data_IF_961250890413
#
_entry.id   IF_961250890413
#
_cell.length_a   1.000
_cell.length_b   1.000
_cell.length_c   1.000
_cell.angle_alpha   90.00
_cell.angle_beta   90.00
_cell.angle_gamma   90.00
#
_symmetry.space_group_name_H-M   'P 1'
#
loop_
_entity.id
_entity.type
_entity.pdbx_description
1 polymer ?
#
# COMPACT_ATOMS: atom_id res chain seq x y z
N UNK A 1 16.58 4.66 -25.38
CA UNK A 1 16.05 4.21 -24.35
C UNK A 1 16.03 2.68 -23.93
N UNK A 2 16.88 2.51 -22.97
CA UNK A 2 16.18 0.72 -23.41
C UNK A 2 14.95 0.20 -22.88
N UNK A 3 14.18 -0.65 -23.93
CA UNK A 3 12.56 -1.25 -23.28
C UNK A 3 12.51 -1.27 -21.95
N UNK A 4 11.56 -0.87 -21.04
CA UNK A 4 11.06 -1.05 -19.77
C UNK A 4 10.21 -2.53 -19.75
N UNK A 5 10.58 -3.55 -19.78
CA UNK A 5 9.75 -4.92 -19.75
C UNK A 5 8.24 -4.52 -18.79
N UNK A 6 7.31 -4.59 -19.06
CA UNK A 6 5.81 -4.90 -18.80
C UNK A 6 6.25 -5.12 -17.16
N UNK A 7 5.43 -4.36 -15.90
CA UNK A 7 5.55 -4.28 -14.65
C UNK A 7 4.48 -5.53 -14.42
N UNK A 8 6.04 -6.12 -13.50
CA UNK A 8 5.28 -7.95 -13.27
C UNK A 8 4.39 -7.71 -11.75
N UNK A 9 5.39 -7.77 -11.00
CA UNK A 9 5.21 -8.10 -9.38
C UNK A 9 5.54 -6.66 -8.69
N UNK A 10 5.47 -6.21 -8.03
CA UNK A 10 5.47 -5.68 -6.51
C UNK A 10 5.30 -5.79 -5.56
N UNK A 11 6.26 -6.03 -4.09
CA UNK A 11 6.15 -6.33 -3.17
C UNK A 11 7.01 -5.49 -2.44
N UNK A 12 6.28 -4.76 -1.23
CA UNK A 12 6.86 -3.61 -0.43
C UNK A 12 6.41 -3.96 0.98
N UNK A 13 7.32 -4.00 1.89
CA UNK A 13 6.86 -4.37 3.57
C UNK A 13 8.00 -3.26 4.20
N UNK A 14 7.04 -2.98 5.12
CA UNK A 14 7.50 -2.65 6.62
C UNK A 14 7.46 -3.33 7.48
N UNK A 15 8.95 -3.89 8.18
CA UNK A 15 8.98 -4.57 9.30
C UNK A 15 8.65 -4.42 10.36
N UNK A 16 8.60 -5.29 11.70
CA UNK A 16 8.17 -4.47 12.73
C UNK A 16 9.44 -3.92 13.39
N UNK A 17 8.94 -2.43 13.87
CA UNK A 17 10.05 -1.62 14.81
C UNK A 17 9.63 -1.39 15.84
N UNK A 18 10.09 -1.77 16.86
CA UNK A 18 9.94 -1.41 18.05
C UNK A 18 9.51 0.13 18.32
N UNK A 19 10.36 1.07 17.64
CA UNK A 19 10.63 3.02 17.57
C UNK A 19 9.19 3.11 16.87
N UNK A 20 8.93 2.88 15.55
CA UNK A 20 7.52 2.77 15.71
C UNK A 20 6.50 2.85 16.20
N UNK A 21 6.50 1.40 17.05
CA UNK A 21 4.95 1.62 17.91
C UNK A 21 5.39 2.32 19.17
N UNK A 22 6.30 2.45 19.43
CA UNK A 22 6.43 3.25 21.04
C UNK A 22 6.48 4.95 20.40
N UNK A 23 5.92 5.26 19.46
CA UNK A 23 5.22 6.72 18.84
C UNK A 23 3.83 6.67 19.11
N UNK A 24 3.40 5.20 18.54
CA UNK A 24 2.09 5.01 18.00
C UNK A 24 0.98 5.11 19.54
N UNK A 25 1.69 3.74 20.44
CA UNK A 25 1.10 3.47 21.97
C UNK A 25 2.01 2.76 22.83
N UNK A 26 2.39 3.39 24.20
CA UNK A 26 3.59 2.87 24.72
C UNK A 26 2.75 1.74 25.87
N UNK A 27 1.59 1.38 25.98
CA UNK A 27 1.12 0.97 26.67
C UNK A 27 0.71 -0.96 26.04
N UNK A 28 0.78 -1.17 25.07
CA UNK A 28 0.30 -2.17 24.08
C UNK A 28 1.37 -3.17 23.62
N UNK A 29 1.16 -4.32 24.19
CA UNK A 29 2.38 -5.45 23.10
C UNK A 29 2.09 -5.76 21.85
N UNK A 30 3.39 -5.58 21.35
CA UNK A 30 3.34 -5.97 19.65
C UNK A 30 3.33 -7.16 19.62
N UNK A 31 3.08 -8.16 18.12
CA UNK A 31 3.22 -9.23 17.95
C UNK A 31 4.76 -8.83 17.06
N UNK A 32 6.08 -9.07 17.85
CA UNK A 32 7.21 -8.61 16.56
C UNK A 32 7.78 -9.57 15.79
N UNK A 33 6.84 -10.86 15.70
CA UNK A 33 7.18 -11.62 13.94
C UNK A 33 6.61 -11.27 12.84
N UNK A 34 5.91 -9.89 12.99
CA UNK A 34 4.61 -9.45 12.41
C UNK A 34 5.08 -8.50 11.67
N UNK A 35 5.27 -8.32 10.45
CA UNK A 35 5.69 -6.58 9.46
C UNK A 35 4.38 -6.03 9.88
N UNK A 36 4.43 -4.62 10.09
CA UNK A 36 3.78 -3.63 10.25
C UNK A 36 2.57 -3.71 9.58
N UNK A 37 3.41 -3.59 7.78
CA UNK A 37 2.47 -3.48 6.54
C UNK A 37 3.09 -4.44 5.67
N UNK A 38 2.48 -4.68 4.72
CA UNK A 38 2.75 -5.79 3.60
C UNK A 38 2.09 -5.22 2.38
N UNK A 39 2.41 -5.56 1.29
CA UNK A 39 1.89 -5.02 0.41
C UNK A 39 2.24 -5.55 -0.73
N UNK A 40 1.46 -6.32 -1.80
CA UNK A 40 1.36 -6.88 -2.72
C UNK A 40 0.58 -6.51 -4.04
N UNK A 41 1.40 -6.05 -5.42
CA UNK A 41 0.34 -5.98 -6.37
C UNK A 41 1.02 -6.98 -7.57
N UNK A 42 0.13 -7.93 -8.32
CA UNK A 42 0.61 -8.26 -8.76
C UNK A 42 -0.39 -7.97 -10.39
N UNK A 43 0.49 -7.19 -10.87
CA UNK A 43 0.02 -6.36 -11.95
C UNK A 43 -0.39 -7.38 -13.54
N UNK A 44 0.30 -8.73 -13.67
CA UNK A 44 -0.12 -9.50 -14.41
C UNK A 44 -1.39 -10.11 -14.19
N UNK A 45 -1.60 -10.31 -13.05
CA UNK A 45 -2.69 -10.76 -12.14
C UNK A 45 -4.03 -9.84 -12.23
N UNK A 46 -3.45 -8.68 -12.10
CA UNK A 46 -4.19 -7.36 -11.46
C UNK A 46 -4.83 -7.79 -10.44
N UNK A 47 -3.70 -8.01 -9.19
CA UNK A 47 -4.27 -8.41 -7.63
C UNK A 47 -3.52 -7.29 -7.06
N UNK A 48 -4.31 -6.74 -6.29
CA UNK A 48 -3.73 -6.02 -5.15
C UNK A 48 -3.86 -6.65 -3.31
N UNK A 49 -2.70 -7.01 -2.75
CA UNK A 49 -2.69 -7.42 -1.52
C UNK A 49 -2.60 -6.99 -0.93
N UNK A 50 -3.24 -5.90 0.61
CA UNK A 50 -2.52 -5.55 1.89
C UNK A 50 -2.80 -6.71 2.69
N UNK A 51 -1.89 -6.66 3.58
CA UNK A 51 -1.80 -7.14 5.06
C UNK A 51 -1.13 -6.48 6.01
N UNK A 52 -1.83 -5.76 7.17
CA UNK A 52 -0.73 -4.73 7.74
C UNK A 52 -2.00 -4.34 9.37
N UNK A 53 -1.01 -4.16 10.36
CA UNK A 53 -1.45 -3.49 11.79
C UNK A 53 -1.81 -2.30 11.02
N UNK A 54 -3.45 -2.19 11.87
CA UNK A 54 -4.42 -0.51 11.63
C UNK A 54 -3.81 0.34 12.50
N UNK A 55 -3.25 0.41 13.44
CA UNK A 55 -2.50 1.56 13.66
C UNK A 55 -1.68 2.55 13.46
N UNK A 56 -0.23 1.10 12.85
CA UNK A 56 0.18 1.99 12.22
C UNK A 56 0.04 2.58 10.59
N UNK A 57 -1.13 1.73 9.75
CA UNK A 57 -2.03 1.99 8.79
C UNK A 57 -2.86 3.15 8.58
N UNK A 58 -3.56 3.70 9.81
CA UNK A 58 -3.90 4.92 10.70
C UNK A 58 -3.11 5.73 10.56
N UNK A 59 -1.79 5.61 11.32
CA UNK A 59 -1.06 6.69 11.53
C UNK A 59 -0.08 7.11 10.50
N UNK A 60 0.16 6.28 9.44
CA UNK A 60 0.28 6.76 7.73
C UNK A 60 -0.67 7.44 7.41
N UNK A 61 -1.59 7.58 7.92
CA UNK A 61 -2.38 8.43 6.75
C UNK A 61 -3.08 9.31 7.72
N UNK A 62 -2.50 10.44 8.43
CA UNK A 62 -2.45 11.24 9.54
C UNK A 62 -4.35 11.36 9.96
N UNK A 63 -4.90 10.15 9.87
CA UNK A 63 -6.03 9.98 10.60
C UNK A 63 -5.34 9.68 12.25
N UNK A 64 -5.17 10.86 13.11
CA UNK A 64 -5.26 10.67 14.28
C UNK A 64 -6.24 10.92 14.85
N UNK A 65 -6.36 10.27 15.58
CA UNK A 65 -7.80 10.26 16.81
C UNK A 65 -9.20 10.42 16.09
N UNK A 66 -9.47 9.75 16.96
CA UNK A 66 -11.33 9.64 17.44
C UNK A 66 -12.57 9.64 16.48
N UNK A 67 -12.81 8.15 15.83
CA UNK A 67 -14.19 7.32 16.14
C UNK A 67 -14.61 6.51 15.40
N UNK A 68 -14.91 5.05 16.51
CA UNK A 68 -15.17 4.48 16.26
C UNK A 68 -14.59 2.99 16.00
N UNK A 69 -13.16 2.52 16.30
CA UNK A 69 -12.95 1.80 15.95
C UNK A 69 -12.50 1.27 17.64
N UNK A 70 -12.76 0.22 17.85
CA UNK A 70 -11.92 -0.03 19.49
C UNK A 70 -11.29 -0.69 19.49
N UNK A 71 -10.14 -0.68 20.50
CA UNK A 71 -8.91 -0.82 20.72
C UNK A 71 -8.70 -2.30 20.69
N UNK A 72 -9.17 -3.11 19.90
CA UNK A 72 -8.19 -4.47 19.85
C UNK A 72 -7.24 -5.07 18.44
N UNK A 73 -6.20 -5.06 18.61
CA UNK A 73 -5.33 -4.96 17.37
C UNK A 73 -5.60 -6.06 16.77
N UNK A 74 -6.57 -4.97 14.99
CA UNK A 74 -6.81 -5.80 14.11
C UNK A 74 -5.57 -5.71 13.16
N UNK A 75 -4.86 -6.67 12.77
CA UNK A 75 -4.42 -6.92 11.33
C UNK A 75 -5.69 -6.45 10.65
N UNK A 76 -5.46 -5.64 9.80
CA UNK A 76 -6.59 -5.67 8.60
C UNK A 76 -5.98 -6.75 7.22
N UNK A 77 -6.76 -7.33 6.18
CA UNK A 77 -6.43 -7.86 5.01
C UNK A 77 -7.33 -7.77 4.34
N UNK A 78 -6.28 -6.65 3.47
CA UNK A 78 -7.32 -5.86 2.21
C UNK A 78 -6.83 -6.69 0.34
N UNK A 79 -7.98 -7.19 -0.42
CA UNK A 79 -8.01 -8.17 -1.27
C UNK A 79 -8.61 -7.94 -2.43
N UNK A 80 -7.67 -6.89 -3.28
CA UNK A 80 -8.71 -6.18 -4.46
C UNK A 80 -7.74 -6.65 -5.73
N UNK A 81 -8.82 -6.94 -6.82
CA UNK A 81 -8.60 -6.66 -8.32
C UNK A 81 -8.53 -5.17 -8.83
N UNK A 82 -7.56 -4.87 -9.37
CA UNK A 82 -7.05 -4.01 -10.58
C UNK A 82 -7.97 -3.89 -11.91
N UNK A 83 -8.93 -3.38 -11.83
CA UNK A 83 -10.02 -3.17 -12.85
C UNK A 83 -9.54 -2.41 -14.14
N UNK A 84 -8.91 -3.08 -15.56
CA UNK A 84 -8.23 -2.35 -16.24
C UNK A 84 -7.27 -3.17 -17.41
N UNK A 85 -6.73 -2.19 -18.08
CA UNK A 85 -5.48 -2.64 -19.17
C UNK A 85 -4.45 -3.45 -18.58
N UNK A 86 -4.08 -4.78 -19.19
CA UNK A 86 -3.19 -5.57 -18.07
C UNK A 86 -2.69 -6.11 -19.81
N UNK A 87 -1.42 -6.32 -19.34
CA UNK A 87 -0.28 -5.94 -18.81
C UNK A 87 0.11 -4.69 -18.78
N UNK A 88 0.70 -4.27 -17.75
CA UNK A 88 1.07 -2.88 -17.77
C UNK A 88 2.77 -2.21 -18.25
N UNK A 89 2.47 -1.69 -18.73
CA UNK A 89 4.25 -1.27 -19.09
C UNK A 89 4.40 0.03 -19.19
N UNK A 90 5.22 0.60 -17.93
CA UNK A 90 5.21 1.83 -17.63
C UNK A 90 5.94 3.12 -18.45
N UNK A 91 7.10 2.78 -19.89
CA UNK A 91 6.97 3.31 -21.23
C UNK A 91 5.85 3.86 -21.90
N UNK A 92 4.51 3.30 -21.58
CA UNK A 92 3.00 3.29 -22.16
C UNK A 92 2.46 4.78 -20.93
N UNK A 93 3.03 4.68 -19.67
CA UNK A 93 1.98 5.69 -19.09
C UNK A 93 3.14 7.11 -19.58
N UNK A 94 1.90 8.07 -19.75
CA UNK A 94 2.22 9.75 -20.18
C UNK A 94 2.62 10.25 -18.87
N UNK A 95 3.04 11.08 -19.14
CA UNK A 95 3.24 13.08 -18.21
C UNK A 95 2.09 12.80 -16.74
N UNK A 96 0.93 12.84 -17.36
CA UNK A 96 0.05 12.62 -16.32
C UNK A 96 -0.04 11.30 -15.18
N UNK A 97 -0.03 10.54 -15.63
CA UNK A 97 0.37 9.03 -14.89
C UNK A 97 -0.72 8.19 -15.15
N UNK A 98 -1.00 7.30 -14.25
CA UNK A 98 -1.93 6.47 -14.47
C UNK A 98 -2.88 5.84 -13.32
N UNK A 99 -4.70 5.68 -14.13
CA UNK A 99 -5.36 5.53 -12.50
C UNK A 99 -6.13 4.71 -12.94
N UNK A 100 -6.01 3.63 -11.99
CA UNK A 100 -6.65 2.16 -12.14
C UNK A 100 -7.52 1.88 -10.97
N UNK A 101 -9.16 1.63 -11.46
CA UNK A 101 -10.15 1.22 -10.50
C UNK A 101 -9.73 0.22 -9.79
N UNK A 102 -10.07 -0.06 -8.81
CA UNK A 102 -9.64 -1.16 -7.29
C UNK A 102 -11.03 -1.45 -6.82
N UNK A 103 -11.59 -2.76 -6.66
CA UNK A 103 -13.21 -3.21 -6.18
C UNK A 103 -12.28 -4.82 -5.17
N UNK A 104 -12.81 -4.82 -4.76
CA UNK A 104 -12.28 -5.98 -3.52
C UNK A 104 -12.73 -6.17 -2.12
N UNK A 105 -12.34 -6.88 -1.04
CA UNK A 105 -12.72 -7.17 -0.02
C UNK A 105 -11.68 -6.41 0.95
N UNK A 106 -12.19 -5.91 2.18
CA UNK A 106 -11.69 -5.64 3.61
C UNK A 106 -12.03 -7.16 4.25
N UNK A 107 -11.44 -7.94 4.92
CA UNK A 107 -11.42 -8.13 6.34
C UNK A 107 -10.53 -7.86 7.15
N UNK A 108 -11.29 -8.06 8.64
CA UNK A 108 -11.06 -7.47 10.11
C UNK A 108 -11.45 -8.50 10.82
N UNK A 109 -11.84 -7.82 12.22
CA UNK A 109 -12.08 -8.75 13.14
C UNK A 109 -13.61 -9.17 13.26
N UNK A 110 -14.39 -7.95 12.72
CA UNK A 110 -15.62 -8.02 12.29
C UNK A 110 -16.49 -8.63 11.26
N UNK A 111 -15.82 -8.66 10.65
CA UNK A 111 -15.66 -9.32 9.63
C UNK A 111 -15.11 -9.15 8.15
N UNK A 112 -16.02 -9.72 6.94
CA UNK A 112 -15.53 -9.00 5.65
C UNK A 112 -16.75 -8.35 5.20
N UNK A 113 -15.89 -6.94 4.06
CA UNK A 113 -17.01 -5.97 3.76
C UNK A 113 -16.60 -6.00 2.47
N UNK A 114 -17.06 -5.32 1.67
CA UNK A 114 -16.68 -4.78 0.57
C UNK A 114 -15.87 -3.11 0.35
N UNK A 115 -14.71 -3.54 -0.18
CA UNK A 115 -13.87 -2.17 -0.55
C UNK A 115 -13.89 -1.77 -1.44
N UNK A 116 -13.32 -0.50 -2.51
CA UNK A 116 -13.68 0.11 -3.30
C UNK A 116 -11.98 1.07 -3.26
N UNK A 117 -11.15 1.46 -4.18
CA UNK A 117 -10.68 2.54 -4.41
C UNK A 117 -9.72 2.48 -6.12
N UNK A 118 -8.36 3.42 -5.82
CA UNK A 118 -8.19 3.36 -6.99
C UNK A 118 -6.64 3.13 -7.09
N UNK A 119 -5.83 2.96 -7.74
CA UNK A 119 -4.33 2.73 -7.58
C UNK A 119 -3.89 3.74 -8.33
N UNK A 120 -2.93 5.09 -8.28
CA UNK A 120 -2.47 6.02 -8.96
C UNK A 120 -0.96 5.72 -9.12
N UNK A 121 -0.29 5.55 -10.36
CA UNK A 121 1.00 5.63 -10.90
C UNK A 121 0.96 6.66 -11.42
N UNK A 122 2.06 7.46 -11.05
CA UNK A 122 2.85 8.40 -10.67
C UNK A 122 4.04 9.21 -10.85
N UNK A 123 4.40 9.78 -12.05
CA UNK A 123 5.78 10.31 -11.90
C UNK A 123 6.71 10.96 -11.07
N UNK A 124 7.45 10.56 -10.19
CA UNK A 124 8.41 11.53 -8.95
C UNK A 124 9.10 12.27 -9.71
N UNK A 125 8.76 13.81 -10.36
CA UNK A 125 9.58 14.58 -10.52
C UNK A 125 10.62 14.87 -9.64
N UNK A 126 12.14 15.16 -9.97
CA UNK A 126 13.36 14.67 -9.98
C UNK A 126 13.73 15.32 -8.67
N UNK A 127 13.06 15.08 -7.39
CA UNK A 127 13.73 15.74 -6.64
C UNK A 127 13.61 14.88 -5.30
N UNK A 128 13.73 13.18 -5.64
CA UNK A 128 14.52 12.60 -4.38
C UNK A 128 15.63 12.68 -4.52
N UNK A 129 16.91 12.62 -4.04
CA UNK A 129 18.26 12.52 -4.47
C UNK A 129 18.30 11.12 -4.50
N UNK A 130 17.41 9.65 -4.29
CA UNK A 130 17.21 8.57 -4.57
C UNK A 130 17.81 7.70 -6.21
N UNK A 131 18.62 7.56 -6.06
CA UNK A 131 18.94 6.91 -7.36
C UNK A 131 17.98 6.35 -7.83
N UNK A 132 17.47 6.38 -9.03
CA UNK A 132 16.37 5.85 -9.83
C UNK A 132 14.95 5.58 -8.95
N UNK A 133 14.54 6.19 -8.66
CA UNK A 133 13.01 6.32 -7.92
C UNK A 133 12.47 7.76 -9.14
N UNK A 134 11.87 6.98 -10.35
CA UNK A 134 11.11 7.86 -11.15
C UNK A 134 9.73 7.50 -10.63
N UNK A 135 9.14 7.02 -10.51
CA UNK A 135 7.35 6.57 -10.09
C UNK A 135 7.36 6.23 -8.87
N UNK A 136 5.95 6.64 -8.17
CA UNK A 136 5.62 6.04 -7.14
C UNK A 136 4.09 6.09 -7.63
N UNK A 137 3.91 4.89 -6.52
CA UNK A 137 2.71 3.92 -6.66
C UNK A 137 1.52 5.09 -5.64
N UNK A 138 0.33 4.90 -5.68
CA UNK A 138 -0.41 5.44 -4.53
C UNK A 138 -1.74 4.65 -4.59
N UNK A 139 -2.24 4.19 -3.35
CA UNK A 139 -3.32 2.85 -3.51
C UNK A 139 -4.34 4.09 -2.55
N UNK A 140 -5.32 4.56 -3.12
CA UNK A 140 -6.68 4.60 -1.90
C UNK A 140 -7.56 3.66 -2.09
N UNK A 141 -7.95 3.59 -0.95
CA UNK A 141 -9.00 2.66 -0.56
C UNK A 141 -10.22 3.07 0.41
N UNK A 142 -11.23 2.90 0.27
CA UNK A 142 -12.68 3.01 0.68
C UNK A 142 -13.61 1.99 1.14
N UNK A 143 -14.12 1.90 2.47
CA UNK A 143 -15.00 1.02 2.81
C UNK A 143 -16.21 1.27 2.91
N UNK A 144 -16.72 0.78 1.72
CA UNK A 144 -18.27 0.67 1.70
C UNK A 144 -19.47 1.08 2.57
N UNK A 145 -18.54 -0.20 3.41
CA UNK A 145 -19.73 -0.41 5.06
C UNK A 145 -19.77 1.00 5.60
N UNK A 146 -18.30 1.63 5.90
CA UNK A 146 -17.89 2.63 6.56
C UNK A 146 -17.41 3.78 6.08
N UNK A 147 -18.70 4.74 5.76
CA UNK A 147 -18.26 5.87 4.74
C UNK A 147 -17.19 7.02 4.79
N UNK A 148 -15.88 6.76 6.08
CA UNK A 148 -15.01 7.59 6.63
C UNK A 148 -14.22 6.55 6.70
N UNK A 149 -14.01 5.56 6.46
CA UNK A 149 -12.53 4.96 6.20
C UNK A 149 -11.71 5.21 5.05
N UNK A 150 -11.01 6.29 4.93
CA UNK A 150 -10.04 6.09 3.93
C UNK A 150 -8.61 5.83 4.26
N UNK A 151 -7.89 4.99 3.30
CA UNK A 151 -6.76 4.30 3.49
C UNK A 151 -6.23 5.05 2.12
N UNK A 152 -4.53 5.50 2.39
CA UNK A 152 -3.94 6.02 1.43
C UNK A 152 -2.30 5.49 1.80
N UNK A 153 -2.03 4.49 0.88
CA UNK A 153 -0.41 4.11 0.88
C UNK A 153 0.12 4.68 -0.38
N UNK A 154 1.84 4.93 -0.09
CA UNK A 154 2.35 5.48 -1.04
C UNK A 154 3.62 4.91 -0.72
N UNK A 155 3.95 4.11 -2.37
CA UNK A 155 5.12 3.19 -2.33
C UNK A 155 5.77 3.81 -3.71
N UNK A 156 7.39 3.71 -3.31
CA UNK A 156 8.12 4.06 -4.15
C UNK A 156 8.55 2.82 -5.23
N UNK A 157 8.47 3.14 -6.91
CA UNK A 157 8.76 2.21 -7.70
C UNK A 157 9.82 2.45 -8.48
N UNK A 158 10.99 1.66 -7.85
CA UNK A 158 12.30 1.50 -8.56
C UNK A 158 12.57 1.02 -10.12
N UNK A 159 12.91 1.86 -10.92
CA UNK A 159 12.76 1.44 -12.54
C UNK A 159 14.60 1.29 -12.47
N UNK A 160 15.07 0.03 -12.46
CA UNK A 160 16.74 -0.28 -12.24
C UNK A 160 17.33 -1.39 -11.48
N UNK A 161 16.43 -1.77 -10.38
CA UNK A 161 16.97 -2.99 -9.58
C UNK A 161 16.35 -3.43 -9.56
N UNK A 162 16.92 -5.35 -10.08
CA UNK A 162 16.14 -6.33 -9.78
C UNK A 162 15.32 -6.44 -7.98
N UNK A 163 14.76 -6.45 -7.95
CA UNK A 163 14.07 -6.94 -6.77
C UNK A 163 14.65 -6.80 -5.88
N UNK A 164 14.79 -6.19 -4.54
CA UNK A 164 14.99 -6.24 -2.90
C UNK A 164 15.41 -5.11 -1.99
N UNK A 165 14.18 -4.60 -1.02
CA UNK A 165 14.58 -3.46 -0.51
C UNK A 165 14.02 -3.96 1.27
N UNK A 166 14.74 -4.82 1.67
CA UNK A 166 14.82 -4.79 3.38
C UNK A 166 15.15 -3.34 3.54
N UNK A 167 14.54 -2.69 4.15
CA UNK A 167 15.27 -1.41 4.93
C UNK A 167 15.48 -2.17 6.19
N UNK A 168 16.60 -2.23 7.02
CA UNK A 168 16.66 -2.72 8.16
C UNK A 168 17.13 -1.55 8.57
N UNK A 169 16.25 -1.44 9.92
CA UNK A 169 16.65 -0.19 10.85
C UNK A 169 16.58 -1.45 12.48
#
# INVERSE_FOLDING_TARGET
MTPQSPLQKLTYMVPFSSVAMDFMDKKRVYPKNLPLLNITIDFEKGTLNLDGDWEYIMHLNGHSSNEWFVKSRERVQIAMNIRGLLPLDLAEIDEDGLVLPLGGILTDHFGAGNCSGMLVIDAVGMYSGAVNNDWDISIFLYDQQQSNLEFKVTVPLFTGATNFFEYAN
#
